data_IF_295078612913
#
_entry.id   IF_295078612913
#
_cell.length_a   1.000
_cell.length_b   1.000
_cell.length_c   1.000
_cell.angle_alpha   90.00
_cell.angle_beta   90.00
_cell.angle_gamma   90.00
#
_symmetry.space_group_name_H-M   'P 1'
#
loop_
_entity.id
_entity.type
_entity.pdbx_description
1 polymer ?
#
# COMPACT_ATOMS: atom_id res chain seq x y z
N UNK A 1 -8.89 21.78 -15.82
CA UNK A 1 -8.97 20.11 -15.27
C UNK A 1 -10.66 20.02 -15.90
N UNK A 2 -10.44 19.15 -16.92
CA UNK A 2 -11.64 18.93 -18.11
C UNK A 2 -12.68 17.54 -17.54
N UNK A 3 -13.86 18.14 -17.28
CA UNK A 3 -14.40 16.49 -16.78
C UNK A 3 -14.60 16.12 -18.07
N UNK A 4 -14.74 14.61 -18.06
CA UNK A 4 -15.02 13.76 -19.23
C UNK A 4 -16.10 12.92 -19.13
N UNK A 5 -17.19 12.74 -19.44
CA UNK A 5 -18.20 11.88 -19.19
C UNK A 5 -17.73 10.63 -19.89
N UNK A 6 -17.40 9.74 -18.36
CA UNK A 6 -17.39 8.15 -18.68
C UNK A 6 -18.43 7.83 -19.29
N UNK A 7 -18.96 7.55 -19.57
CA UNK A 7 -20.47 7.00 -20.14
C UNK A 7 -21.89 7.94 -19.57
N UNK A 8 -23.03 7.51 -20.53
CA UNK A 8 -24.49 8.28 -20.50
C UNK A 8 -25.21 6.71 -20.60
N UNK A 9 -25.89 6.82 -19.15
CA UNK A 9 -26.77 5.34 -18.43
C UNK A 9 -28.30 5.87 -18.66
N UNK A 10 -28.97 5.63 -19.58
CA UNK A 10 -30.50 5.56 -19.41
C UNK A 10 -31.03 4.75 -19.12
N UNK A 11 -30.54 3.19 -18.43
CA UNK A 11 -31.50 2.55 -17.72
C UNK A 11 -30.12 2.47 -16.25
N UNK A 12 -31.05 1.96 -15.21
CA UNK A 12 -30.16 2.15 -13.71
C UNK A 12 -29.31 0.74 -13.56
N UNK A 13 -30.05 -0.49 -14.70
CA UNK A 13 -29.64 -1.94 -14.43
C UNK A 13 -27.95 -1.72 -15.42
N UNK A 14 -27.89 -0.98 -15.94
CA UNK A 14 -26.75 -0.77 -16.88
C UNK A 14 -25.45 0.24 -16.04
N UNK A 15 -26.26 1.09 -15.43
CA UNK A 15 -25.35 1.77 -14.65
C UNK A 15 -24.93 1.15 -13.63
N UNK A 16 -25.58 0.25 -12.80
CA UNK A 16 -25.28 -0.73 -11.99
C UNK A 16 -24.01 -1.72 -12.37
N UNK A 17 -24.00 -2.22 -13.57
CA UNK A 17 -23.64 -3.28 -13.86
C UNK A 17 -22.30 -3.02 -14.22
N UNK A 18 -22.00 -1.40 -14.52
CA UNK A 18 -20.90 -0.94 -14.80
C UNK A 18 -20.09 -0.51 -13.55
N UNK A 19 -20.77 0.33 -12.40
CA UNK A 19 -20.08 0.61 -11.49
C UNK A 19 -19.67 -0.97 -10.73
N UNK A 20 -20.49 -1.76 -10.72
CA UNK A 20 -20.06 -2.92 -10.64
C UNK A 20 -18.46 -3.55 -10.84
N UNK A 21 -18.64 -3.54 -12.54
CA UNK A 21 -17.64 -3.84 -13.04
C UNK A 21 -16.41 -2.88 -12.70
N UNK A 22 -16.58 -1.76 -12.99
CA UNK A 22 -15.42 -0.82 -12.64
C UNK A 22 -14.59 -1.12 -11.07
N UNK A 23 -15.47 -1.28 -9.74
CA UNK A 23 -15.55 -1.98 -9.02
C UNK A 23 -14.37 -3.09 -8.89
N UNK A 24 -15.18 -4.08 -9.48
CA UNK A 24 -14.25 -5.62 -9.73
C UNK A 24 -12.92 -5.36 -10.35
N UNK A 25 -12.41 -4.38 -11.79
CA UNK A 25 -11.27 -4.02 -12.24
C UNK A 25 -10.21 -3.48 -11.45
N UNK A 26 -11.14 -2.46 -10.23
CA UNK A 26 -10.17 -1.85 -9.17
C UNK A 26 -9.59 -2.93 -8.06
N UNK A 27 -10.50 -3.81 -8.26
CA UNK A 27 -10.07 -4.87 -7.26
C UNK A 27 -9.05 -5.65 -7.56
N UNK A 28 -9.36 -6.06 -9.04
CA UNK A 28 -7.75 -6.74 -9.61
C UNK A 28 -6.83 -5.83 -9.99
N UNK A 29 -6.69 -4.69 -9.72
CA UNK A 29 -5.65 -3.59 -9.65
C UNK A 29 -4.88 -3.94 -8.73
N UNK A 30 -3.37 -3.96 -8.65
CA UNK A 30 -2.39 -3.80 -7.59
C UNK A 30 -2.82 -2.39 -7.15
N UNK A 31 -2.94 -2.35 -5.98
CA UNK A 31 -2.94 -0.92 -5.12
C UNK A 31 -1.95 -0.02 -5.74
N UNK A 32 -2.22 1.47 -6.15
CA UNK A 32 -1.49 2.32 -6.60
C UNK A 32 -0.51 3.01 -5.54
N UNK A 33 0.92 2.87 -5.54
CA UNK A 33 1.73 3.74 -4.89
C UNK A 33 1.73 4.75 -4.42
N UNK A 34 1.89 5.18 -3.50
CA UNK A 34 1.37 6.76 -3.57
C UNK A 34 3.48 7.38 -3.49
N UNK A 35 3.65 7.85 -4.47
CA UNK A 35 4.82 8.70 -4.49
C UNK A 35 4.44 10.03 -3.94
N UNK A 36 5.47 10.63 -3.60
CA UNK A 36 5.77 11.92 -2.77
C UNK A 36 6.93 12.67 -3.24
N UNK A 37 7.30 13.43 -4.14
CA UNK A 37 8.13 13.63 -4.01
C UNK A 37 8.92 14.87 -3.38
N UNK A 38 10.31 14.75 -3.37
CA UNK A 38 11.42 15.72 -2.80
C UNK A 38 11.55 16.53 -3.19
N UNK A 39 12.06 18.01 -2.79
CA UNK A 39 12.91 19.08 -3.01
C UNK A 39 14.33 18.79 -2.91
N UNK A 40 15.46 19.51 -3.86
CA UNK A 40 16.55 18.94 -3.80
C UNK A 40 17.87 19.56 -2.20
N UNK A 41 16.51 20.70 -1.49
CA UNK A 41 17.20 21.15 -1.03
C UNK A 41 16.37 20.67 0.75
N UNK A 42 17.21 20.76 1.80
CA UNK A 42 16.99 20.44 3.67
C UNK A 42 15.32 21.78 3.93
N UNK A 43 15.88 22.63 3.48
CA UNK A 43 15.08 23.77 3.33
C UNK A 43 13.49 23.31 2.56
N UNK A 44 13.38 22.20 1.59
CA UNK A 44 12.15 22.29 0.70
C UNK A 44 11.95 20.64 1.11
N UNK A 45 12.33 20.12 2.71
CA UNK A 45 11.66 19.14 3.12
C UNK A 45 9.62 19.12 2.76
N UNK A 46 9.50 17.66 2.02
CA UNK A 46 7.77 17.79 1.87
C UNK A 46 7.70 17.86 3.25
N UNK A 47 6.24 18.92 4.11
CA UNK A 47 5.86 19.05 5.21
C UNK A 47 5.32 17.39 5.75
N UNK A 48 4.79 17.22 4.62
CA UNK A 48 3.70 15.60 4.78
C UNK A 48 4.84 14.69 4.76
N UNK A 49 5.92 14.69 4.18
CA UNK A 49 7.20 13.77 4.76
C UNK A 49 7.12 13.68 5.98
N UNK A 50 7.63 14.87 6.48
CA UNK A 50 7.77 14.84 8.05
C UNK A 50 6.83 14.33 8.94
N UNK A 51 5.91 15.09 8.54
CA UNK A 51 4.82 14.69 8.99
C UNK A 51 4.54 13.17 9.36
N UNK A 52 4.86 12.41 8.46
CA UNK A 52 4.26 11.03 8.16
C UNK A 52 5.49 10.49 9.15
N UNK A 53 6.77 10.91 9.03
CA UNK A 53 8.30 9.68 9.71
C UNK A 53 7.50 10.51 11.26
N UNK A 54 7.11 11.40 11.54
CA UNK A 54 6.77 11.72 12.95
C UNK A 54 5.66 11.05 13.11
N UNK A 55 4.65 10.90 12.54
CA UNK A 55 3.61 10.46 12.99
C UNK A 55 3.76 8.60 13.20
N UNK A 56 4.82 7.82 12.09
CA UNK A 56 5.21 6.48 12.41
C UNK A 56 6.00 6.31 13.31
N UNK A 57 6.76 7.23 13.60
CA UNK A 57 7.97 7.40 14.97
C UNK A 57 6.60 6.95 15.97
N UNK A 58 5.76 8.33 16.71
CA UNK A 58 4.88 8.28 17.34
C UNK A 58 3.85 6.33 17.71
N UNK A 59 3.54 5.94 16.75
CA UNK A 59 2.50 4.85 16.67
C UNK A 59 3.43 4.17 17.16
N UNK A 60 5.03 3.85 16.56
CA UNK A 60 5.55 2.52 17.20
C UNK A 60 6.16 2.72 18.46
N UNK A 61 5.81 3.81 18.83
CA UNK A 61 6.48 4.44 20.80
C UNK A 61 4.97 3.83 21.29
N UNK A 62 4.03 4.14 20.88
CA UNK A 62 3.35 3.77 21.77
C UNK A 62 2.66 1.86 21.77
N UNK A 63 2.82 1.70 23.28
CA UNK A 63 2.28 0.43 23.57
C UNK A 63 0.77 0.08 22.98
N UNK A 64 1.13 -1.11 21.83
CA UNK A 64 -0.23 -1.57 21.85
C UNK A 64 -0.85 -2.00 22.86
N UNK A 65 -2.20 -2.10 22.93
CA UNK A 65 -2.78 -2.82 24.22
C UNK A 65 -4.00 -3.87 23.55
N UNK A 66 -4.81 -4.38 23.93
CA UNK A 66 -5.77 -5.54 23.78
C UNK A 66 -7.12 -4.97 22.99
N UNK A 67 -7.31 -3.76 23.92
CA UNK A 67 -8.83 -3.36 23.68
C UNK A 67 -8.64 -2.60 21.91
N UNK A 68 -7.60 -2.07 21.91
CA UNK A 68 -7.25 -1.70 20.37
C UNK A 68 -7.28 -2.47 19.17
N UNK A 69 -6.85 -3.79 19.67
CA UNK A 69 -7.09 -4.77 19.01
C UNK A 69 -8.57 -5.38 18.63
N UNK A 70 -9.46 -5.32 19.48
CA UNK A 70 -11.27 -5.76 19.81
C UNK A 70 -11.28 -4.59 18.82
N UNK A 71 -11.06 -3.37 18.40
CA UNK A 71 -12.15 -2.04 18.12
C UNK A 71 -11.19 -2.36 16.62
N UNK A 72 -10.24 -2.47 16.77
CA UNK A 72 -9.96 -3.17 15.01
C UNK A 72 -10.55 -3.79 14.02
N UNK A 73 -10.96 -5.62 15.02
CA UNK A 73 -11.85 -6.36 15.11
C UNK A 73 -13.11 -5.51 14.30
N UNK A 74 -13.83 -4.93 14.95
CA UNK A 74 -15.33 -4.51 15.11
C UNK A 74 -15.49 -3.80 14.00
N UNK A 75 -14.03 -2.89 13.99
CA UNK A 75 -14.01 -1.84 12.59
C UNK A 75 -13.90 -2.76 10.94
N UNK A 76 -12.98 -3.80 11.67
CA UNK A 76 -13.26 -4.77 10.08
C UNK A 76 -14.36 -5.26 9.94
N UNK A 77 -14.95 -5.68 10.96
CA UNK A 77 -16.77 -6.36 10.33
C UNK A 77 -17.68 -5.50 10.07
N UNK A 78 -17.45 -4.76 10.30
CA UNK A 78 -18.33 -3.20 9.99
C UNK A 78 -18.12 -2.96 8.13
N UNK A 79 -16.33 -3.02 7.94
CA UNK A 79 -16.40 -2.75 6.67
C UNK A 79 -16.57 -3.57 6.09
N UNK A 80 -16.37 -4.91 6.50
CA UNK A 80 -17.03 -6.30 5.33
C UNK A 80 -18.24 -6.98 5.51
N UNK A 81 -19.03 -6.35 6.56
CA UNK A 81 -20.14 -6.45 7.30
C UNK A 81 -21.24 -7.21 5.52
N UNK A 82 -20.80 -6.88 4.46
CA UNK A 82 -21.59 -7.47 2.89
C UNK A 82 -20.55 -8.27 2.61
N UNK A 83 -19.87 -8.71 2.78
CA UNK A 83 -18.30 -9.54 1.78
C UNK A 83 -17.96 -10.80 3.03
N UNK A 84 -18.92 -12.19 3.06
CA UNK A 84 -18.67 -13.28 3.55
C UNK A 84 -17.02 -14.02 3.53
N UNK A 85 -16.57 -13.81 2.19
CA UNK A 85 -15.15 -14.42 2.15
C UNK A 85 -14.01 -13.44 3.16
N UNK A 86 -14.30 -11.65 3.00
CA UNK A 86 -13.38 -11.11 4.52
C UNK A 86 -13.89 -11.54 5.93
N UNK A 87 -14.93 -11.41 5.86
CA UNK A 87 -15.45 -11.90 7.14
C UNK A 87 -14.72 -13.18 7.69
N UNK A 88 -14.72 -14.19 7.20
CA UNK A 88 -14.41 -15.09 7.35
C UNK A 88 -12.79 -15.28 7.10
N UNK A 89 -11.82 -14.51 6.64
CA UNK A 89 -10.62 -14.39 7.42
C UNK A 89 -10.45 -13.22 8.31
N UNK A 90 -11.04 -12.25 7.99
CA UNK A 90 -11.43 -11.45 9.41
C UNK A 90 -11.11 -12.56 11.01
N UNK A 91 -12.35 -13.20 11.30
CA UNK A 91 -12.70 -14.19 12.20
C UNK A 91 -11.18 -15.29 12.16
N UNK A 92 -10.25 -15.56 11.24
CA UNK A 92 -9.28 -16.28 11.32
C UNK A 92 -8.57 -15.42 11.99
N UNK A 93 -8.26 -14.10 11.34
CA UNK A 93 -7.07 -13.01 11.74
C UNK A 93 -7.27 -13.05 13.49
N UNK A 94 -8.44 -12.69 13.56
CA UNK A 94 -8.75 -12.50 14.79
C UNK A 94 -8.55 -13.70 15.90
N UNK A 95 -8.58 -15.18 15.64
CA UNK A 95 -8.23 -16.16 16.24
C UNK A 95 -7.09 -16.44 15.99
N UNK A 96 -6.10 -16.22 15.45
CA UNK A 96 -4.77 -16.92 14.81
C UNK A 96 -3.80 -15.98 15.07
N UNK A 97 -4.18 -14.66 14.71
CA UNK A 97 -2.83 -13.58 15.06
C UNK A 97 -1.94 -13.78 15.71
N UNK A 98 -1.00 -13.92 15.47
CA UNK A 98 0.69 -14.05 16.69
C UNK A 98 1.52 -12.55 15.65
N UNK A 99 2.18 -12.23 16.76
CA UNK A 99 3.75 -11.17 16.26
C UNK A 99 4.00 -11.79 15.47
N UNK A 100 4.59 -13.51 15.13
CA UNK A 100 5.74 -13.99 14.40
C UNK A 100 5.02 -14.26 13.45
N UNK A 101 3.41 -13.76 13.10
CA UNK A 101 2.80 -14.26 11.76
C UNK A 101 2.96 -12.61 11.46
N UNK A 102 2.96 -11.41 11.65
CA UNK A 102 2.58 -10.11 11.16
C UNK A 102 2.93 -10.59 9.63
N UNK A 103 4.18 -10.72 9.69
CA UNK A 103 4.73 -10.75 7.79
C UNK A 103 3.75 -12.26 7.16
N UNK A 104 3.35 -13.09 7.24
CA UNK A 104 2.71 -13.57 6.50
C UNK A 104 1.56 -13.44 6.48
N UNK A 105 0.41 -12.99 7.49
CA UNK A 105 -0.70 -12.16 7.13
C UNK A 105 -0.52 -11.11 5.97
N UNK A 106 0.67 -10.12 6.45
CA UNK A 106 0.80 -8.88 5.36
C UNK A 106 1.26 -9.36 4.29
N UNK A 107 1.89 -10.31 3.67
CA UNK A 107 2.34 -10.94 2.33
C UNK A 107 0.88 -12.08 1.54
N UNK A 108 0.19 -12.92 2.34
CA UNK A 108 -1.19 -13.75 2.08
C UNK A 108 -2.31 -12.66 1.46
N UNK A 109 -2.99 -13.18 0.46
CA UNK A 109 -4.16 -12.76 0.31
C UNK A 109 -5.45 -12.26 0.78
N UNK A 110 -5.23 -11.28 1.85
CA UNK A 110 -6.04 -11.10 2.84
C UNK A 110 -6.68 -9.57 3.01
N UNK A 111 -7.60 -8.65 3.58
CA UNK A 111 -7.65 -7.62 3.81
C UNK A 111 -6.32 -6.51 4.22
N UNK A 112 -5.83 -7.12 4.82
CA UNK A 112 -4.52 -6.74 6.06
C UNK A 112 -3.81 -6.09 5.09
N UNK A 113 -3.17 -6.32 4.30
CA UNK A 113 -2.48 -5.70 3.32
C UNK A 113 -2.76 -4.39 3.11
N UNK A 114 -3.87 -4.46 1.91
CA UNK A 114 -5.03 -3.66 1.63
C UNK A 114 -5.60 -2.21 2.05
N UNK A 115 -5.67 -3.10 3.89
CA UNK A 115 -6.27 -1.97 4.44
C UNK A 115 -5.25 -0.97 5.43
N UNK A 116 -4.13 -1.60 5.42
CA UNK A 116 -2.53 -1.15 6.01
C UNK A 116 -1.87 0.04 4.60
N UNK A 117 -1.79 -0.31 3.25
CA UNK A 117 -1.60 0.16 2.07
C UNK A 117 -2.05 1.42 2.17
N UNK A 118 -3.86 0.99 2.05
CA UNK A 118 -4.68 2.21 1.92
C UNK A 118 -4.46 3.11 3.16
N UNK A 119 -4.58 2.59 4.14
CA UNK A 119 -4.71 3.69 4.95
C UNK A 119 -3.08 4.64 5.11
N UNK A 120 -2.06 3.95 5.01
CA UNK A 120 -0.77 4.61 4.96
C UNK A 120 -0.68 5.65 3.80
N UNK A 121 -1.54 5.54 2.58
CA UNK A 121 -1.64 6.19 1.48
C UNK A 121 -2.15 7.22 1.69
N UNK A 122 -3.62 7.10 2.34
CA UNK A 122 -4.33 8.44 2.74
C UNK A 122 -4.02 8.99 3.99
N UNK A 123 -2.91 8.33 4.80
CA UNK A 123 -2.83 8.95 6.08
C UNK A 123 -3.98 9.05 6.88
N UNK A 124 -4.77 7.70 7.01
CA UNK A 124 -5.67 7.50 8.37
C UNK A 124 -5.27 7.03 9.54
N UNK A 125 -5.29 8.34 9.85
CA UNK A 125 -4.82 8.55 11.37
C UNK A 125 -5.41 7.04 12.66
N UNK A 126 -7.10 6.89 12.26
CA UNK A 126 -7.52 6.33 13.10
C UNK A 126 -7.05 5.09 12.68
N UNK A 127 -7.22 4.87 11.50
CA UNK A 127 -7.16 3.07 11.05
C UNK A 127 -5.69 2.79 11.25
N UNK A 128 -4.25 3.65 11.33
CA UNK A 128 -3.11 3.30 11.64
C UNK A 128 -2.95 3.26 13.15
N UNK A 129 -3.64 4.23 14.02
CA UNK A 129 -3.55 3.80 15.36
C UNK A 129 -4.41 2.31 15.85
N UNK A 130 -5.28 2.37 15.45
CA UNK A 130 -5.78 0.75 15.28
C UNK A 130 -5.05 -0.56 14.91
N UNK A 131 -4.43 -0.23 13.75
CA UNK A 131 -3.30 -0.81 13.15
C UNK A 131 -1.72 -0.96 13.81
N UNK A 132 -1.66 -0.47 14.76
CA UNK A 132 -0.13 -0.28 15.31
C UNK A 132 0.28 -1.32 16.05
N UNK A 133 -0.38 -2.00 16.19
CA UNK A 133 0.27 -3.69 17.34
C UNK A 133 0.70 -4.30 15.97
N UNK A 134 0.11 -4.46 14.70
CA UNK A 134 0.18 -5.00 13.51
C UNK A 134 1.58 -4.15 12.69
N UNK A 135 1.66 -2.85 12.90
CA UNK A 135 3.00 -2.07 12.14
C UNK A 135 4.23 -2.57 12.98
N UNK A 136 3.71 -2.33 14.54
CA UNK A 136 4.82 -2.69 15.37
C UNK A 136 5.62 -4.20 15.03
N UNK A 137 4.87 -5.33 15.31
CA UNK A 137 4.84 -6.51 14.91
C UNK A 137 5.85 -6.83 13.49
N UNK A 138 5.01 -6.41 12.26
CA UNK A 138 5.59 -6.18 10.85
C UNK A 138 7.13 -6.00 11.16
N UNK A 139 6.98 -4.46 11.45
CA UNK A 139 8.63 -3.69 11.52
C UNK A 139 9.32 -4.89 12.10
N UNK A 140 9.03 -5.17 13.32
CA UNK A 140 10.34 -6.37 14.09
C UNK A 140 10.45 -7.76 13.25
N UNK A 141 9.90 -8.04 12.19
CA UNK A 141 9.93 -9.15 11.59
C UNK A 141 10.79 -8.58 9.90
N UNK A 142 10.13 -7.79 10.03
CA UNK A 142 11.20 -6.90 8.46
C UNK A 142 12.44 -6.96 8.99
N UNK A 143 12.68 -6.34 10.41
CA UNK A 143 14.08 -6.29 11.12
C UNK A 143 14.81 -7.61 10.76
N UNK A 144 14.13 -8.79 11.21
CA UNK A 144 14.76 -9.83 11.72
C UNK A 144 14.98 -10.18 9.95
N UNK A 145 14.41 -9.99 8.58
CA UNK A 145 14.04 -10.81 7.73
C UNK A 145 15.30 -9.78 6.47
N UNK A 146 15.84 -8.69 6.88
CA UNK A 146 16.43 -7.73 6.12
C UNK A 146 17.80 -8.07 5.33
N UNK A 147 18.01 -7.74 3.97
CA UNK A 147 18.78 -8.33 3.19
C UNK A 147 20.16 -8.04 4.09
N UNK A 148 21.24 -8.92 3.56
CA UNK A 148 22.57 -8.90 4.17
C UNK A 148 23.45 -7.77 3.00
N UNK A 149 22.68 -8.18 1.78
CA UNK A 149 23.73 -7.83 0.76
C UNK A 149 22.77 -6.70 -0.53
N UNK A 150 23.14 -5.79 -0.73
CA UNK A 150 22.35 -5.45 -2.15
C UNK A 150 21.65 -6.22 -3.15
N UNK A 151 20.66 -6.24 -2.97
CA UNK A 151 19.97 -6.36 -4.06
C UNK A 151 19.28 -5.51 -4.99
N UNK A 152 18.82 -6.28 -6.72
CA UNK A 152 18.17 -5.85 -7.34
C UNK A 152 16.66 -6.44 -7.26
N UNK A 153 15.82 -5.28 -7.55
CA UNK A 153 14.04 -5.52 -7.41
C UNK A 153 13.46 -5.22 -8.24
N UNK A 154 12.60 -5.50 -8.61
CA UNK A 154 11.30 -5.35 -9.76
C UNK A 154 10.04 -5.04 -8.97
N UNK A 155 9.78 -4.41 -9.69
CA UNK A 155 7.83 -4.10 -9.60
C UNK A 155 6.67 -3.57 -10.40
N UNK A 156 6.03 -4.32 -11.17
CA UNK A 156 5.49 -4.13 -12.05
C UNK A 156 4.32 -2.91 -11.56
N UNK A 157 3.79 -1.87 -12.07
CA UNK A 157 2.35 -1.20 -11.69
C UNK A 157 1.68 -0.56 -13.02
N UNK A 158 0.48 -0.61 -13.13
CA UNK A 158 0.21 0.42 -13.69
C UNK A 158 -0.44 1.35 -13.29
N UNK A 159 0.08 2.94 -13.64
CA UNK A 159 -0.11 4.20 -13.20
C UNK A 159 -0.79 4.99 -14.18
N UNK A 160 -1.20 6.03 -13.79
CA UNK A 160 -1.99 7.12 -14.90
C UNK A 160 -0.89 7.52 -15.45
N UNK A 161 -1.63 8.75 -16.53
CA UNK A 161 -0.45 9.14 -16.96
C UNK A 161 -0.02 10.63 -16.74
N UNK A 162 -0.55 11.07 -15.63
CA UNK A 162 -0.35 11.71 -14.62
C UNK A 162 0.56 11.67 -13.87
N UNK A 163 0.58 10.39 -13.10
CA UNK A 163 1.32 10.07 -12.50
C UNK A 163 2.83 9.75 -12.84
N UNK A 164 3.19 9.00 -13.88
CA UNK A 164 3.98 9.16 -14.48
C UNK A 164 4.91 10.35 -15.27
N UNK A 165 4.27 11.55 -15.24
CA UNK A 165 3.97 12.66 -15.53
C UNK A 165 5.11 13.33 -14.63
N UNK A 166 4.21 12.86 -13.32
CA UNK A 166 4.85 13.81 -11.84
C UNK A 166 6.28 12.54 -12.10
N UNK A 167 6.33 11.76 -12.13
CA UNK A 167 8.19 10.61 -11.95
C UNK A 167 8.80 11.11 -13.27
N UNK A 168 8.44 11.02 -14.24
CA UNK A 168 9.16 12.09 -15.65
C UNK A 168 10.10 13.45 -15.40
N UNK A 169 8.89 14.56 -14.41
CA UNK A 169 9.62 15.55 -13.97
C UNK A 169 10.23 15.60 -12.76
N UNK A 170 9.96 14.43 -12.20
CA UNK A 170 10.85 14.41 -10.58
C UNK A 170 12.50 13.79 -11.02
N UNK A 171 12.85 13.68 -12.49
CA UNK A 171 14.36 12.84 -12.42
C UNK A 171 15.41 13.92 -11.86
N UNK A 172 16.21 13.09 -11.25
CA UNK A 172 17.32 13.78 -10.45
C UNK A 172 16.87 14.00 -9.17
N UNK A 173 15.65 13.52 -8.67
CA UNK A 173 15.22 13.83 -7.16
C UNK A 173 15.15 12.48 -6.59
N UNK A 174 14.59 13.03 -5.20
CA UNK A 174 14.28 12.04 -4.25
C UNK A 174 12.64 11.95 -4.09
N UNK A 175 12.72 10.54 -4.16
CA UNK A 175 11.05 10.45 -3.83
C UNK A 175 10.84 9.17 -3.11
N UNK A 176 9.31 9.59 -2.07
CA UNK A 176 9.52 9.14 -0.83
C UNK A 176 8.02 8.43 -0.72
N UNK A 177 7.93 7.05 -0.45
CA UNK A 177 6.89 5.78 -0.38
C UNK A 177 6.28 5.76 0.58
N UNK A 178 4.74 6.31 1.20
CA UNK A 178 4.21 6.35 2.41
C UNK A 178 2.99 5.23 2.16
N UNK A 179 3.87 4.27 1.78
CA UNK A 179 3.14 2.76 1.84
C UNK A 179 4.07 1.62 2.11
N UNK A 180 4.26 0.37 2.28
CA UNK A 180 5.18 -0.61 1.87
C UNK A 180 5.28 -1.08 0.65
N UNK A 181 6.15 -1.47 -0.10
CA UNK A 181 6.56 -1.61 -1.20
C UNK A 181 6.96 -3.51 -1.31
N UNK A 182 5.62 -3.80 -1.95
CA UNK A 182 5.83 -5.80 -2.40
C UNK A 182 6.44 -5.66 -4.07
N UNK A 183 7.86 -6.31 -3.93
CA UNK A 183 8.37 -5.86 -5.16
C UNK A 183 9.44 -7.68 -5.38
N UNK A 184 9.69 -7.98 -6.43
CA UNK A 184 10.38 -9.04 -6.96
C UNK A 184 11.80 -9.33 -6.86
N UNK A 185 12.55 -10.48 -6.48
CA UNK A 185 14.08 -10.45 -7.46
C UNK A 185 13.83 -11.03 -8.86
N UNK A 186 12.93 -11.82 -9.17
CA UNK A 186 12.60 -11.86 -10.34
C UNK A 186 11.97 -10.96 -11.15
N UNK A 187 12.20 -10.64 -12.36
CA UNK A 187 11.64 -9.36 -13.70
C UNK A 187 10.18 -9.93 -13.94
N UNK A 188 10.54 -11.53 -14.31
CA UNK A 188 9.56 -12.05 -14.71
C UNK A 188 8.17 -11.85 -14.10
N UNK A 189 8.40 -12.18 -13.09
CA UNK A 189 7.21 -12.34 -11.73
C UNK A 189 6.39 -11.05 -11.73
N UNK A 190 7.56 -9.86 -11.40
CA UNK A 190 7.16 -8.19 -11.64
C UNK A 190 6.55 -7.89 -13.12
N UNK A 191 6.63 -8.49 -14.27
CA UNK A 191 5.89 -8.14 -15.33
C UNK A 191 4.45 -8.94 -15.12
N UNK A 192 4.61 -9.57 -14.85
CA UNK A 192 2.97 -10.21 -14.27
C UNK A 192 1.85 -9.21 -14.28
N UNK A 193 2.45 -8.54 -13.27
CA UNK A 193 1.20 -7.40 -12.99
C UNK A 193 0.84 -6.16 -13.95
N UNK A 194 1.63 -6.26 -14.84
CA UNK A 194 1.87 -5.39 -16.22
C UNK A 194 0.36 -5.83 -16.98
N UNK A 195 -1.05 -5.88 -16.57
CA UNK A 195 -2.41 -6.81 -17.45
C UNK A 195 -3.21 -5.69 -17.57
N UNK A 196 -2.97 -4.69 -18.37
CA UNK A 196 -4.29 -3.99 -18.95
C UNK A 196 -3.84 -3.02 -19.83
N UNK A 197 -4.66 -3.39 -21.27
CA UNK A 197 -4.25 -2.68 -22.31
C UNK A 197 -5.92 -1.25 -21.94
N UNK A 198 -5.64 -0.60 -20.97
CA UNK A 198 -6.29 0.74 -20.67
C UNK A 198 -5.50 1.77 -21.60
N UNK A 199 -6.28 2.39 -22.48
CA UNK A 199 -5.92 3.64 -22.98
C UNK A 199 -5.38 4.82 -21.95
N UNK A 200 -6.15 4.71 -21.13
CA UNK A 200 -5.90 5.62 -19.80
C UNK A 200 -4.56 5.12 -18.88
N UNK A 201 -3.76 4.23 -18.88
CA UNK A 201 -2.87 3.57 -18.00
C UNK A 201 -2.00 3.09 -18.29
N UNK A 202 -0.61 3.64 -17.86
CA UNK A 202 0.57 3.38 -18.67
C UNK A 202 1.15 2.03 -18.06
N UNK A 203 1.71 0.71 -18.57
CA UNK A 203 2.66 -0.35 -17.63
C UNK A 203 3.69 0.64 -17.55
N UNK A 204 4.29 0.27 -16.00
CA UNK A 204 5.80 0.89 -15.47
C UNK A 204 6.19 0.05 -14.68
N UNK A 205 7.47 -0.58 -15.26
CA UNK A 205 8.18 -1.94 -14.17
C UNK A 205 9.38 -0.86 -13.84
N UNK A 206 9.45 -0.65 -12.36
CA UNK A 206 10.37 -0.42 -11.33
C UNK A 206 11.30 -1.24 -11.68
N UNK A 207 12.83 -0.47 -11.53
CA UNK A 207 13.85 -1.41 -11.55
C UNK A 207 14.43 -0.43 -9.88
N UNK A 208 14.84 -1.53 -9.00
CA UNK A 208 14.84 -0.73 -7.60
C UNK A 208 16.38 -1.26 -7.06
N UNK A 209 17.31 -1.10 -6.83
CA UNK A 209 18.69 -0.92 -6.11
C UNK A 209 18.16 -0.84 -4.60
N UNK A 210 17.98 -1.80 -3.86
CA UNK A 210 17.80 -1.76 -2.72
C UNK A 210 19.54 -2.07 -1.43
N UNK A 211 19.79 -0.92 -1.61
CA UNK A 211 21.21 -1.49 -0.36
C UNK A 211 21.31 -1.14 0.94
N UNK A 212 21.31 -2.39 1.52
CA UNK A 212 20.91 -2.51 3.24
C UNK A 212 21.80 -1.95 4.25
N UNK A 213 23.00 -1.20 3.54
CA UNK A 213 23.65 -0.69 4.44
C UNK A 213 23.48 1.10 4.48
N UNK A 214 22.63 1.24 3.98
CA UNK A 214 22.39 2.60 3.48
C UNK A 214 20.93 2.54 5.13
N UNK A 215 21.29 3.14 6.13
CA UNK A 215 20.33 3.58 7.16
C UNK A 215 18.54 3.73 6.68
N UNK A 216 17.95 3.11 7.02
CA UNK A 216 16.37 2.84 6.58
C UNK A 216 15.88 4.61 6.52
N UNK A 217 15.05 5.16 5.64
CA UNK A 217 14.30 5.82 5.99
C UNK A 217 12.95 5.23 5.87
N UNK A 218 12.57 4.17 5.30
CA UNK A 218 11.64 3.28 4.85
C UNK A 218 12.19 1.91 4.56
N UNK A 219 11.63 0.42 4.98
CA UNK A 219 12.20 -0.43 5.40
C UNK A 219 11.26 -1.48 4.22
N UNK A 220 12.24 -1.70 3.10
CA UNK A 220 11.96 -2.71 1.79
C UNK A 220 11.38 -4.03 2.38
N UNK A 221 10.51 -4.39 2.01
CA UNK A 221 9.90 -6.04 2.17
C UNK A 221 10.47 -7.13 0.28
N UNK A 222 10.72 -8.24 0.90
CA UNK A 222 11.22 -9.03 -0.19
C UNK A 222 9.27 -9.27 -0.77
#
# INVERSE_FOLDING_TARGET
MTLSVKGLFTQKQDLVTQIQSDRERRKKGDEPVLFTVQGQSTTELNGQFVHSQIFIDVLLRIKPNQVDKDEFIARCNKTFKENDSELAIVKEFNKKYSPDRALWWYTRESFVYRMLNKALRVQNTDVLFLFRFFIVDLQQQLSNHRCSSPVRLYRGQMMSKDEVQILRNSIGQFISINSFLSTSVDRFVALRFLKDDSDDLEQVLFEIDADPSVKPGIRCCV
#
